data_IF_249838248558
#
_entry.id   IF_249838248558
#
_cell.length_a   1.000
_cell.length_b   1.000
_cell.length_c   1.000
_cell.angle_alpha   90.00
_cell.angle_beta   90.00
_cell.angle_gamma   90.00
#
_symmetry.space_group_name_H-M   'P 1'
#
loop_
_entity.id
_entity.type
_entity.pdbx_description
1 polymer ?
#
# COMPACT_ATOMS: atom_id res chain seq x y z
N UNK A 1 6.52 7.64 5.24
CA UNK A 1 4.89 8.82 4.68
C UNK A 1 5.24 9.52 4.66
N UNK A 2 6.45 10.87 5.40
CA UNK A 2 6.09 12.04 5.41
C UNK A 2 5.96 13.00 4.19
N UNK A 3 6.47 12.12 3.15
CA UNK A 3 6.31 13.40 1.68
C UNK A 3 5.07 13.54 1.47
N UNK A 4 4.30 12.07 1.88
CA UNK A 4 3.23 11.56 1.07
C UNK A 4 1.86 12.45 2.07
N UNK A 5 2.25 12.16 3.08
CA UNK A 5 1.32 13.65 4.48
C UNK A 5 1.46 14.87 3.91
N UNK A 6 2.75 15.41 3.69
CA UNK A 6 2.98 16.49 3.03
C UNK A 6 2.03 16.94 1.80
N UNK A 7 1.64 15.77 0.74
CA UNK A 7 0.79 16.59 -0.19
C UNK A 7 1.38 15.67 -1.67
N UNK A 8 2.61 15.51 -1.59
CA UNK A 8 3.46 15.20 -2.66
C UNK A 8 2.96 14.05 -3.35
N UNK A 9 2.72 13.87 -5.01
CA UNK A 9 1.90 13.19 -5.36
C UNK A 9 3.21 12.71 -5.50
N UNK A 10 2.58 10.65 -6.55
CA UNK A 10 3.48 9.44 -6.51
C UNK A 10 4.57 10.24 -7.65
N UNK A 11 3.59 10.62 -8.59
CA UNK A 11 4.59 10.68 -10.16
C UNK A 11 5.52 11.72 -9.40
N UNK A 12 5.60 13.12 -8.30
CA UNK A 12 6.02 13.74 -8.35
C UNK A 12 7.48 13.86 -7.20
N UNK A 13 7.56 12.46 -6.35
CA UNK A 13 8.13 11.86 -5.66
C UNK A 13 9.27 11.45 -7.08
N UNK A 14 10.74 11.69 -6.82
CA UNK A 14 12.22 11.49 -7.14
C UNK A 14 12.54 10.42 -6.15
N UNK A 15 13.57 9.11 -6.68
CA UNK A 15 14.69 8.64 -5.59
C UNK A 15 15.33 9.94 -4.69
N UNK A 16 15.94 10.36 -5.67
CA UNK A 16 16.89 11.76 -5.07
C UNK A 16 16.00 12.70 -3.61
N UNK A 17 15.18 12.81 -3.86
CA UNK A 17 14.19 13.28 -2.65
C UNK A 17 13.76 12.54 -1.72
N UNK A 18 13.70 11.55 -1.83
CA UNK A 18 13.26 10.11 -1.47
C UNK A 18 14.31 10.24 -0.12
N UNK A 19 15.54 10.03 -0.77
CA UNK A 19 16.85 9.75 -0.23
C UNK A 19 17.42 10.76 0.93
N UNK A 20 17.46 12.09 0.39
CA UNK A 20 17.41 13.35 0.80
C UNK A 20 16.55 13.04 1.92
N UNK A 21 15.31 13.14 2.13
CA UNK A 21 14.33 13.01 3.00
C UNK A 21 14.69 12.07 4.47
N UNK A 22 15.00 10.99 3.84
CA UNK A 22 15.29 9.78 4.93
C UNK A 22 16.48 9.93 5.09
N UNK A 23 17.71 10.79 4.87
CA UNK A 23 19.24 10.97 4.72
C UNK A 23 19.95 9.80 4.26
N UNK A 24 19.70 9.12 3.60
CA UNK A 24 20.24 7.97 3.01
C UNK A 24 20.78 7.68 1.67
N UNK A 25 22.01 7.33 1.39
CA UNK A 25 22.23 7.22 -0.15
C UNK A 25 21.43 6.64 -1.31
N UNK A 26 21.44 7.09 -2.57
CA UNK A 26 20.35 6.56 -3.50
C UNK A 26 20.86 5.08 -4.00
N UNK A 27 21.90 4.58 -3.30
CA UNK A 27 22.42 2.73 -3.45
C UNK A 27 21.74 2.79 -1.89
N UNK A 28 22.00 3.13 -0.52
CA UNK A 28 20.41 2.44 -0.25
C UNK A 28 19.42 1.70 -0.53
N UNK A 29 18.96 2.45 -0.85
CA UNK A 29 17.47 2.66 -1.16
C UNK A 29 17.44 1.25 -2.67
N UNK A 30 18.38 1.43 -3.93
CA UNK A 30 18.08 0.69 -4.82
C UNK A 30 18.82 -1.18 -4.41
N UNK A 31 19.67 -0.96 -3.13
CA UNK A 31 20.06 -2.30 -2.69
C UNK A 31 18.39 -3.20 -2.08
N UNK A 32 17.66 -2.36 -1.57
CA UNK A 32 16.25 -3.09 -0.95
C UNK A 32 15.33 -2.87 -2.32
N UNK A 33 14.79 -2.07 -3.16
CA UNK A 33 14.61 -1.78 -4.14
C UNK A 33 14.52 -1.88 -5.47
N UNK A 34 14.39 -2.73 -6.24
CA UNK A 34 15.23 -2.50 -7.72
C UNK A 34 14.88 -1.51 -8.50
N UNK A 35 13.15 -1.05 -8.30
CA UNK A 35 12.42 0.04 -8.89
C UNK A 35 12.24 1.20 -7.83
N UNK A 36 11.59 2.16 -8.24
CA UNK A 36 10.78 3.51 -7.44
C UNK A 36 9.33 2.56 -7.66
N UNK A 37 8.10 1.84 -8.02
CA UNK A 37 7.13 0.90 -8.35
C UNK A 37 7.00 0.20 -6.43
N UNK A 38 8.60 -0.81 -6.73
CA UNK A 38 8.38 -1.84 -5.82
C UNK A 38 8.69 -1.16 -4.61
N UNK A 39 9.43 0.16 -4.07
CA UNK A 39 9.61 0.97 -2.88
C UNK A 39 7.62 1.27 -2.79
N UNK A 40 6.99 1.81 -3.80
CA UNK A 40 6.02 2.17 -3.43
C UNK A 40 4.91 1.18 -2.79
N UNK A 41 5.17 0.14 -3.74
CA UNK A 41 4.29 -1.29 -3.39
C UNK A 41 4.52 -1.68 -1.84
N UNK A 42 5.76 -1.39 -1.28
CA UNK A 42 5.97 -1.49 0.03
C UNK A 42 5.37 -0.80 1.01
N UNK A 43 6.00 1.12 0.53
CA UNK A 43 5.39 1.49 1.36
C UNK A 43 3.72 1.40 1.51
N UNK A 44 2.74 1.38 0.79
CA UNK A 44 1.58 1.23 0.92
C UNK A 44 0.98 -0.37 1.56
N UNK A 45 1.88 -1.17 1.64
CA UNK A 45 1.82 -2.58 2.09
C UNK A 45 2.04 -2.11 3.71
N UNK A 46 2.94 -1.14 4.00
CA UNK A 46 3.72 -0.73 5.20
C UNK A 46 1.92 -0.12 6.28
N UNK A 47 1.47 0.75 5.01
CA UNK A 47 0.18 1.08 5.36
C UNK A 47 -1.32 0.62 5.71
N UNK A 48 -1.01 -0.91 4.28
CA UNK A 48 -2.18 -1.29 4.69
C UNK A 48 -2.71 -2.01 5.86
N UNK A 49 -3.61 -2.49 6.93
CA UNK A 49 -3.92 -3.26 8.42
C UNK A 49 -3.51 -4.62 7.64
N UNK A 50 -3.11 -5.41 8.52
CA UNK A 50 -3.45 -6.39 9.03
C UNK A 50 -4.55 -7.28 8.56
N UNK A 51 -4.15 -8.38 8.02
CA UNK A 51 -5.70 -9.55 7.78
C UNK A 51 -6.02 -9.81 9.14
N UNK A 52 -7.40 -9.90 9.41
CA UNK A 52 -8.21 -9.99 10.95
C UNK A 52 -7.93 -11.77 10.87
N UNK A 53 -7.65 -12.31 11.62
CA UNK A 53 -7.52 -13.37 12.30
C UNK A 53 -8.57 -14.09 12.02
N UNK A 54 -8.78 -15.30 11.11
CA UNK A 54 -10.01 -16.33 10.35
C UNK A 54 -9.88 -17.66 10.76
N UNK A 55 -10.50 -18.61 11.48
CA UNK A 55 -10.17 -20.05 11.90
C UNK A 55 -10.69 -20.73 10.49
N UNK A 56 -11.42 -20.18 9.45
CA UNK A 56 -11.41 -20.84 8.40
C UNK A 56 -12.31 -21.82 8.27
N UNK A 57 -12.81 -22.25 9.34
CA UNK A 57 -14.11 -23.48 9.98
C UNK A 57 -15.56 -22.95 9.94
N UNK A 58 -15.40 -21.50 10.63
CA UNK A 58 -16.98 -21.54 11.25
C UNK A 58 -17.44 -20.37 10.12
N UNK A 59 -17.42 -20.75 8.92
CA UNK A 59 -18.22 -20.43 7.86
C UNK A 59 -18.69 -18.82 7.36
N UNK A 60 -20.43 -18.70 8.43
CA UNK A 60 -20.64 -17.43 7.92
C UNK A 60 -19.49 -16.24 9.14
N UNK A 61 -19.67 -16.94 10.32
CA UNK A 61 -18.96 -15.68 11.30
C UNK A 61 -17.56 -15.71 10.60
N UNK A 62 -16.48 -16.58 9.93
CA UNK A 62 -15.33 -15.90 9.69
C UNK A 62 -15.77 -14.90 8.75
N UNK A 63 -16.73 -15.02 7.26
CA UNK A 63 -16.91 -14.20 6.01
C UNK A 63 -17.43 -12.88 6.98
N UNK A 64 -17.90 -12.69 7.97
CA UNK A 64 -18.44 -11.69 8.62
C UNK A 64 -17.28 -10.77 8.97
N UNK A 65 -16.28 -11.54 9.88
CA UNK A 65 -14.68 -10.98 9.96
C UNK A 65 -14.65 -10.17 9.05
N UNK A 66 -14.23 -11.03 8.00
CA UNK A 66 -13.73 -10.49 6.38
C UNK A 66 -14.33 -9.32 5.80
N UNK A 67 -15.64 -9.73 5.88
CA UNK A 67 -16.62 -8.28 5.40
C UNK A 67 -16.17 -7.40 6.52
N UNK A 68 -16.39 -7.07 7.61
CA UNK A 68 -16.22 -6.23 8.20
C UNK A 68 -14.70 -5.29 8.27
N UNK A 69 -13.58 -6.31 7.85
CA UNK A 69 -12.41 -5.97 7.74
C UNK A 69 -12.60 -4.94 6.63
N UNK A 70 -12.92 -5.38 5.46
CA UNK A 70 -13.68 -4.95 4.11
C UNK A 70 -13.97 -3.52 4.57
N UNK A 71 -15.09 -3.82 5.10
CA UNK A 71 -15.82 -2.55 5.58
C UNK A 71 -14.49 -1.50 5.73
N UNK A 72 -14.32 -1.51 6.87
CA UNK A 72 -13.32 -0.99 7.81
C UNK A 72 -12.58 -0.07 6.89
N UNK A 73 -11.33 -0.90 6.02
CA UNK A 73 -10.33 -0.65 5.13
C UNK A 73 -11.02 0.43 4.01
N UNK A 74 -12.02 0.29 3.71
CA UNK A 74 -12.87 0.89 2.58
C UNK A 74 -13.48 1.96 3.18
N UNK A 75 -13.42 2.12 4.51
CA UNK A 75 -13.96 3.58 5.11
C UNK A 75 -12.86 4.40 5.21
N UNK A 76 -11.41 3.97 6.28
CA UNK A 76 -10.56 4.48 6.11
C UNK A 76 -9.87 4.88 5.04
N UNK A 77 -9.78 4.38 3.90
CA UNK A 77 -9.27 4.42 2.58
C UNK A 77 -10.34 5.91 2.17
N UNK A 78 -11.29 6.06 2.10
CA UNK A 78 -12.36 6.77 1.57
C UNK A 78 -11.83 8.71 2.42
N UNK A 79 -12.33 8.29 3.95
CA UNK A 79 -12.18 9.58 5.04
C UNK A 79 -10.25 10.06 4.97
N UNK A 80 -9.73 9.25 4.55
CA UNK A 80 -8.11 9.75 4.71
C UNK A 80 -7.64 10.38 3.07
N UNK A 81 -7.68 11.58 3.17
CA UNK A 81 -7.46 12.09 2.17
C UNK A 81 -5.88 11.82 1.23
N UNK A 82 -4.84 11.34 2.04
CA UNK A 82 -3.64 10.76 2.05
C UNK A 82 -4.18 9.52 1.16
N UNK A 83 -4.72 8.61 2.27
CA UNK A 83 -4.64 7.47 1.38
C UNK A 83 -5.81 7.08 -0.41
N UNK A 84 -7.03 7.94 -0.22
CA UNK A 84 -7.31 8.38 -1.43
C UNK A 84 -6.56 8.85 -2.26
N UNK A 85 -5.80 9.96 -1.75
CA UNK A 85 -5.14 10.29 -3.10
C UNK A 85 -3.87 9.05 -3.74
N UNK A 86 -3.37 8.30 -2.50
CA UNK A 86 -2.82 7.61 -3.09
C UNK A 86 -3.29 6.31 -4.27
N UNK A 87 -4.41 5.94 -3.56
CA UNK A 87 -4.86 4.65 -4.10
C UNK A 87 -5.50 5.33 -5.95
N UNK A 88 -5.76 6.79 -5.58
CA UNK A 88 -6.53 7.38 -6.88
C UNK A 88 -5.25 7.87 -8.05
N UNK A 89 -3.95 8.21 -7.41
CA UNK A 89 -3.01 8.12 -8.57
C UNK A 89 -2.24 6.82 -8.55
N UNK A 90 -2.49 5.96 -7.95
CA UNK A 90 -1.76 4.15 -8.34
C UNK A 90 -2.52 3.92 -9.48
N UNK A 91 -4.07 3.59 -9.45
CA UNK A 91 -4.78 3.17 -10.52
C UNK A 91 -4.42 3.99 -12.13
N UNK A 92 -3.70 5.12 -11.70
CA UNK A 92 -3.01 6.05 -13.26
C UNK A 92 -1.59 5.31 -13.33
N UNK A 93 -0.78 4.38 -12.34
CA UNK A 93 0.29 3.64 -12.89
C UNK A 93 0.20 2.11 -13.01
N UNK A 94 -0.11 1.53 -13.85
CA UNK A 94 -0.52 0.18 -14.24
C UNK A 94 0.48 -0.47 -13.82
N UNK A 95 1.81 -0.39 -13.64
CA UNK A 95 3.03 -0.88 -13.45
C UNK A 95 2.58 -0.99 -11.91
N UNK A 96 2.45 0.07 -11.27
CA UNK A 96 2.47 -0.08 -9.66
C UNK A 96 1.62 -0.89 -9.42
N UNK A 97 -0.06 -0.12 -10.07
CA UNK A 97 -1.32 -1.23 -9.78
C UNK A 97 -1.14 -2.78 -9.44
N UNK A 98 -0.69 -3.27 -10.82
CA UNK A 98 -0.47 -4.81 -11.13
C UNK A 98 0.68 -5.28 -9.68
N UNK A 99 1.82 -4.50 -9.18
CA UNK A 99 2.58 -5.33 -8.32
C UNK A 99 1.77 -4.88 -7.07
N UNK A 100 1.04 -4.01 -6.41
CA UNK A 100 0.22 -3.69 -5.80
C UNK A 100 -0.98 -5.33 -5.50
N UNK A 101 -1.70 -4.97 -7.05
CA UNK A 101 -2.23 -6.65 -6.82
C UNK A 101 -1.96 -7.49 -6.82
N UNK A 102 -0.64 -8.12 -7.24
CA UNK A 102 -0.10 -9.14 -6.62
C UNK A 102 0.43 -9.54 -5.70
N UNK A 103 1.00 -8.37 -4.98
CA UNK A 103 1.70 -8.48 -3.46
C UNK A 103 1.21 -8.47 -2.48
N UNK A 104 -0.04 -7.98 -2.44
CA UNK A 104 -0.98 -7.29 -1.54
C UNK A 104 -2.08 -7.40 -1.10
N UNK A 105 -2.79 -7.97 -2.66
CA UNK A 105 -3.86 -8.21 -3.12
C UNK A 105 -4.24 -9.85 -3.28
N UNK A 106 -3.38 -10.42 -4.21
CA UNK A 106 -3.38 -12.06 -4.77
C UNK A 106 -3.34 -12.69 -3.22
N UNK A 107 -2.22 -12.42 -2.55
CA UNK A 107 -2.33 -13.31 -1.08
C UNK A 107 -3.28 -13.55 -0.76
N UNK A 108 -4.68 -12.47 -0.34
CA UNK A 108 -5.40 -12.66 0.32
C UNK A 108 -6.95 -13.36 -0.57
N UNK A 109 -6.48 -13.95 -1.37
CA UNK A 109 -7.22 -15.35 -1.99
C UNK A 109 -6.66 -16.50 -1.94
N UNK A 110 -5.49 -16.61 -1.01
CA UNK A 110 -5.00 -17.68 -0.86
C UNK A 110 -4.69 -18.48 0.58
N UNK A 111 -5.41 -17.57 1.07
CA UNK A 111 -5.40 -17.51 2.56
C UNK A 111 -7.16 -18.21 3.15
#
# INVERSE_FOLDING_TARGET
IALLEAGEPLAGLSIERIARTAGVGKATIYRRWSDKEELFVDVVRDMEPDDPPVSGTEGLADLRVMLESLRTRGLAQRSSALLHNIFAQMKSHPKLWNEYHGSVIAPRRLA
#
